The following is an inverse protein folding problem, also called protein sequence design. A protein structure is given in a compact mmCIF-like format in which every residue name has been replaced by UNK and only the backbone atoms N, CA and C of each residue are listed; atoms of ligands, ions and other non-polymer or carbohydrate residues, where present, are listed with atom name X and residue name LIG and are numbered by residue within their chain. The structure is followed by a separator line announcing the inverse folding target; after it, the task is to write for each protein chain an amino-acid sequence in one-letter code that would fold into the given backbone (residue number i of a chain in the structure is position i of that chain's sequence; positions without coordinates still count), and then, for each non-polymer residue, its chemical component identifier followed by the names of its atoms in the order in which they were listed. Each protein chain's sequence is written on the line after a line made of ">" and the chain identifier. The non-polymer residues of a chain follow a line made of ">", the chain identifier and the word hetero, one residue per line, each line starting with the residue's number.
data_IF_248474736641
#
_entry.id   IF_248474736641
#
_cell.length_a   1.000
_cell.length_b   1.000
_cell.length_c   1.000
_cell.angle_alpha   90.00
_cell.angle_beta   90.00
_cell.angle_gamma   90.00
#
_symmetry.space_group_name_H-M   'P 1'
#
loop_
_entity.id
_entity.type
_entity.pdbx_description
1 polymer ?
#
# COMPACT_ATOMS: atom_id res chain seq x y z
N UNK A 1 10.43 16.79 34.95
CA UNK A 1 10.67 17.69 34.32
C UNK A 1 10.73 17.89 32.81
N UNK A 2 9.71 18.01 32.18
CA UNK A 2 9.25 17.74 30.78
C UNK A 2 10.18 18.55 29.64
N UNK A 3 11.26 17.70 29.24
CA UNK A 3 11.79 19.16 27.94
C UNK A 3 10.80 18.82 27.14
N UNK A 4 10.73 20.13 26.73
CA UNK A 4 9.84 20.62 25.56
C UNK A 4 10.90 20.40 24.37
N UNK A 5 10.81 19.13 23.70
CA UNK A 5 11.54 19.11 22.75
C UNK A 5 10.65 19.80 21.46
N UNK A 6 11.34 21.25 21.32
CA UNK A 6 10.87 21.82 20.20
C UNK A 6 10.93 20.79 18.84
N UNK A 7 9.95 20.78 18.09
CA UNK A 7 10.30 20.45 16.65
C UNK A 7 11.55 21.15 16.54
N UNK A 8 12.80 20.22 16.10
CA UNK A 8 13.66 21.40 15.13
C UNK A 8 14.08 21.16 13.90
N UNK A 9 13.13 22.46 13.85
CA UNK A 9 12.91 22.92 12.10
C UNK A 9 14.35 23.09 11.52
N UNK A 10 14.58 21.78 10.54
CA UNK A 10 15.70 22.02 10.12
C UNK A 10 15.45 22.82 8.82
N UNK A 11 14.65 22.37 7.37
CA UNK A 11 14.28 22.83 6.38
C UNK A 11 13.61 24.21 6.52
N UNK A 12 14.23 25.08 5.92
CA UNK A 12 13.61 26.98 5.83
C UNK A 12 13.72 27.08 4.66
N UNK A 13 14.51 26.72 3.89
CA UNK A 13 15.12 27.20 2.30
C UNK A 13 15.87 26.22 1.58
N UNK A 14 16.54 26.93 0.23
CA UNK A 14 17.35 26.08 -0.70
C UNK A 14 18.84 26.01 0.06
N UNK A 15 18.83 26.58 0.98
CA UNK A 15 20.44 26.28 1.51
C UNK A 15 20.64 25.07 2.56
N UNK A 16 19.92 25.15 3.27
CA UNK A 16 19.41 24.14 4.14
C UNK A 16 19.37 22.90 3.56
N UNK A 17 18.13 22.26 2.42
CA UNK A 17 17.96 21.54 1.57
C UNK A 17 19.12 20.16 1.14
N UNK A 18 20.14 20.71 1.48
CA UNK A 18 21.38 19.50 1.25
C UNK A 18 21.67 19.04 2.33
N UNK A 19 21.75 19.27 3.96
CA UNK A 19 21.68 19.11 4.97
C UNK A 19 20.17 18.05 5.51
N UNK A 20 19.24 19.18 4.98
CA UNK A 20 18.29 17.98 5.38
C UNK A 20 17.90 17.00 4.68
N UNK A 21 17.89 16.99 2.92
CA UNK A 21 18.01 15.51 2.31
C UNK A 21 19.04 14.54 3.32
N UNK A 22 20.22 15.20 3.01
CA UNK A 22 21.37 13.91 3.73
C UNK A 22 20.53 12.85 4.92
N UNK A 23 19.99 13.68 5.89
CA UNK A 23 18.89 13.16 7.20
C UNK A 23 18.19 12.93 6.48
N UNK A 24 17.09 13.00 6.05
CA UNK A 24 15.60 12.16 5.46
C UNK A 24 16.73 10.62 4.79
N UNK A 25 17.32 11.32 3.54
CA UNK A 25 18.19 9.90 3.52
C UNK A 25 18.56 8.43 4.28
N UNK A 26 19.13 8.94 5.30
CA UNK A 26 20.07 8.21 6.82
C UNK A 26 18.38 7.92 7.36
N UNK A 27 17.19 8.54 7.48
CA UNK A 27 16.16 8.09 8.50
C UNK A 27 15.56 7.12 7.66
N UNK A 28 15.81 7.04 6.47
CA UNK A 28 14.95 6.12 5.87
C UNK A 28 15.82 5.30 5.13
N UNK A 29 17.27 5.73 4.92
CA UNK A 29 18.23 4.09 4.93
C UNK A 29 17.95 2.90 6.24
N UNK A 30 18.07 3.65 7.55
CA UNK A 30 18.14 3.10 8.57
C UNK A 30 17.00 2.21 9.01
N UNK A 31 15.45 2.21 8.31
CA UNK A 31 14.49 2.30 8.20
C UNK A 31 14.01 1.05 7.42
N UNK A 32 14.84 1.13 6.08
CA UNK A 32 15.01 0.32 4.96
C UNK A 32 13.60 0.72 4.18
N UNK A 33 13.56 1.67 3.70
CA UNK A 33 12.02 2.67 3.52
C UNK A 33 12.73 3.43 2.21
N UNK A 34 13.94 3.59 1.92
CA UNK A 34 14.44 4.53 0.71
C UNK A 34 14.27 4.30 -0.41
N UNK A 35 14.32 3.32 -0.95
CA UNK A 35 13.85 2.55 -1.95
C UNK A 35 12.22 2.69 -2.94
N UNK A 36 11.58 3.33 -1.64
CA UNK A 36 10.07 3.16 -1.51
C UNK A 36 9.58 4.92 -1.81
N UNK A 37 10.43 5.98 -1.07
CA UNK A 37 10.43 7.32 -1.03
C UNK A 37 11.06 8.19 -1.64
N UNK A 38 12.25 7.27 -2.83
CA UNK A 38 13.35 8.27 -3.25
C UNK A 38 12.70 9.12 -4.50
N UNK A 39 12.57 10.41 -4.29
CA UNK A 39 12.11 11.45 -5.47
C UNK A 39 12.64 10.79 -6.56
N UNK A 40 14.01 10.41 -6.98
CA UNK A 40 14.36 10.20 -8.07
C UNK A 40 13.80 8.43 -8.89
N UNK A 41 12.99 7.65 -7.91
CA UNK A 41 12.48 6.41 -8.77
C UNK A 41 11.21 7.04 -9.27
N UNK A 42 10.74 5.82 -9.87
CA UNK A 42 9.28 5.12 -10.28
C UNK A 42 8.05 6.12 -9.46
N UNK A 43 7.06 6.17 -9.82
CA UNK A 43 6.04 6.82 -8.86
C UNK A 43 5.49 5.42 -7.69
N UNK A 44 6.18 5.50 -6.61
CA UNK A 44 5.45 4.68 -5.15
C UNK A 44 4.00 4.86 -5.21
N UNK A 45 3.33 2.97 -5.62
CA UNK A 45 1.60 3.48 -5.07
C UNK A 45 1.39 3.76 -3.69
N UNK A 46 0.32 4.69 -3.54
CA UNK A 46 0.11 4.74 -1.97
C UNK A 46 -0.08 3.25 -1.18
N UNK A 47 0.07 3.96 0.09
CA UNK A 47 -0.06 2.10 1.09
C UNK A 47 -1.52 1.75 1.44
N UNK A 48 -2.51 2.56 1.29
CA UNK A 48 -3.26 2.25 1.64
C UNK A 48 -4.12 1.45 0.11
N UNK A 49 -3.39 1.51 -1.37
CA UNK A 49 -3.45 0.52 -2.40
C UNK A 49 -3.16 -0.74 -2.26
N UNK A 50 -1.99 -1.14 -1.12
CA UNK A 50 -1.22 -1.90 -1.05
C UNK A 50 -2.21 -3.16 -0.31
N UNK A 51 -2.86 -2.78 0.91
CA UNK A 51 -3.76 -3.48 1.65
C UNK A 51 -3.98 -4.88 1.48
N UNK A 52 -3.60 -6.20 2.10
CA UNK A 52 -4.10 -7.23 1.90
C UNK A 52 -5.46 -7.52 1.58
N UNK A 53 -6.11 -8.12 0.92
CA UNK A 53 -7.21 -8.71 0.87
C UNK A 53 -7.97 -9.89 1.54
N UNK A 54 -9.30 -9.79 2.34
CA UNK A 54 -9.36 -10.66 3.00
C UNK A 54 -9.53 -12.10 2.04
N UNK A 55 -9.09 -13.34 2.05
CA UNK A 55 -9.79 -14.21 1.34
C UNK A 55 -11.21 -14.64 1.80
N UNK A 56 -11.71 -15.33 0.37
CA UNK A 56 -13.12 -15.35 0.41
C UNK A 56 -13.40 -16.43 0.08
N UNK A 57 -14.08 -17.58 0.87
CA UNK A 57 -14.73 -18.82 -0.01
C UNK A 57 -15.93 -18.86 -0.98
N UNK A 58 -15.36 -19.16 -1.79
CA UNK A 58 -16.75 -19.76 -2.69
C UNK A 58 -18.07 -19.97 -2.36
N UNK A 59 -19.24 -19.32 -2.30
CA UNK A 59 -20.45 -20.03 -2.21
C UNK A 59 -20.48 -21.55 -1.84
N UNK A 60 -21.10 -22.27 -1.12
CA UNK A 60 -21.69 -23.93 -0.95
C UNK A 60 -21.85 -23.95 -2.32
N UNK A 61 -21.69 -25.04 -3.08
CA UNK A 61 -22.52 -25.97 -4.17
C UNK A 61 -23.65 -26.33 -3.87
N UNK A 62 -23.91 -26.87 -2.96
CA UNK A 62 -24.89 -27.69 -1.95
C UNK A 62 -26.51 -26.62 -2.31
N UNK A 63 -26.10 -25.22 -2.27
CA UNK A 63 -27.17 -24.09 -2.31
C UNK A 63 -27.64 -24.14 -3.58
N UNK A 64 -27.19 -24.37 -4.62
CA UNK A 64 -27.12 -24.73 -6.29
C UNK A 64 -28.52 -25.44 -6.09
N UNK A 65 -29.82 -25.15 -6.11
CA UNK A 65 -30.42 -25.83 -6.55
C UNK A 65 -30.66 -26.64 -7.89
N UNK A 66 -30.66 -27.96 -8.53
CA UNK A 66 -30.54 -28.52 -9.23
C UNK A 66 -32.05 -28.95 -9.96
N UNK A 67 -32.28 -28.69 -11.06
CA UNK A 67 -33.38 -29.06 -11.99
C UNK A 67 -33.57 -30.56 -11.87
N UNK A 68 -35.24 -30.55 -11.33
CA UNK A 68 -35.46 -31.83 -11.30
C UNK A 68 -35.67 -32.77 -13.27
N UNK A 69 -35.55 -33.22 -13.28
CA UNK A 69 -35.90 -34.28 -15.01
C UNK A 69 -37.68 -34.77 -14.75
N UNK A 70 -37.92 -34.76 -15.72
CA UNK A 70 -39.33 -34.92 -15.79
C UNK A 70 -40.03 -35.70 -17.13
N UNK A 71 -38.52 -35.87 -18.16
CA UNK A 71 -38.87 -36.45 -19.49
C UNK A 71 -37.31 -37.23 -19.64
N UNK A 72 -37.52 -38.55 -20.26
CA UNK A 72 -36.68 -39.23 -20.86
C UNK A 72 -35.33 -38.47 -21.64
N UNK A 73 -35.39 -37.14 -22.19
CA UNK A 73 -34.89 -36.57 -23.34
C UNK A 73 -33.73 -35.26 -22.26
N UNK A 74 -34.43 -35.08 -21.03
CA UNK A 74 -34.07 -34.82 -19.60
C UNK A 74 -32.85 -35.77 -19.12
N UNK A 75 -32.76 -36.48 -19.70
CA UNK A 75 -32.18 -37.18 -18.56
C UNK A 75 -30.57 -37.37 -18.59
N UNK A 76 -30.08 -37.44 -19.65
CA UNK A 76 -29.10 -37.07 -20.39
C UNK A 76 -28.83 -35.36 -20.11
N UNK A 77 -29.52 -34.69 -20.08
CA UNK A 77 -28.92 -33.41 -19.53
C UNK A 77 -28.81 -33.55 -17.59
N UNK A 78 -29.34 -34.39 -17.73
CA UNK A 78 -29.56 -34.37 -15.78
C UNK A 78 -28.64 -35.01 -15.66
N UNK A 79 -27.39 -36.23 -16.38
CA UNK A 79 -26.06 -36.98 -15.58
C UNK A 79 -24.65 -35.39 -16.21
N UNK A 80 -25.21 -34.56 -16.90
CA UNK A 80 -24.16 -33.58 -16.96
C UNK A 80 -24.93 -32.50 -16.09
N UNK A 81 -25.41 -31.95 -15.92
CA UNK A 81 -25.93 -31.49 -14.61
C UNK A 81 -25.45 -32.11 -13.19
N UNK A 82 -25.18 -32.87 -12.85
CA UNK A 82 -24.78 -33.84 -12.22
C UNK A 82 -23.30 -33.69 -11.76
N UNK A 83 -22.64 -33.85 -13.37
CA UNK A 83 -21.29 -34.21 -13.05
C UNK A 83 -20.93 -32.85 -12.75
N UNK A 84 -21.27 -31.65 -13.70
CA UNK A 84 -21.01 -30.29 -13.32
C UNK A 84 -20.69 -29.97 -11.49
N UNK A 85 -22.38 -30.64 -11.01
CA UNK A 85 -22.22 -30.49 -9.58
C UNK A 85 -21.50 -30.79 -8.72
N UNK A 86 -21.09 -32.30 -9.01
CA UNK A 86 -19.53 -32.84 -8.28
C UNK A 86 -18.63 -31.90 -8.47
N UNK A 87 -18.29 -31.64 -9.86
CA UNK A 87 -16.83 -30.66 -10.20
C UNK A 87 -16.85 -29.61 -9.07
N UNK A 88 -18.08 -28.78 -8.66
CA UNK A 88 -18.46 -27.95 -8.08
C UNK A 88 -18.17 -28.43 -6.35
N UNK A 89 -18.47 -28.92 -6.18
CA UNK A 89 -18.26 -29.94 -5.04
C UNK A 89 -16.83 -29.96 -4.40
N UNK A 90 -16.36 -30.70 -5.86
CA UNK A 90 -14.69 -31.23 -5.55
C UNK A 90 -13.80 -29.78 -5.22
N UNK A 91 -14.34 -28.94 -6.19
CA UNK A 91 -13.55 -27.63 -5.97
C UNK A 91 -13.75 -26.67 -4.57
N UNK A 92 -15.02 -26.80 -4.08
CA UNK A 92 -15.46 -26.14 -2.97
C UNK A 92 -14.63 -26.42 -2.00
N UNK A 93 -14.58 -28.02 -1.20
CA UNK A 93 -13.71 -29.06 -1.09
C UNK A 93 -12.17 -28.51 -0.42
N UNK A 94 -11.65 -28.75 -2.42
CA UNK A 94 -10.86 -27.68 -2.12
C UNK A 94 -10.23 -26.54 -1.47
N UNK A 95 -11.49 -25.56 -2.08
CA UNK A 95 -10.88 -24.17 -1.61
C UNK A 95 -10.82 -24.50 -0.04
N UNK A 96 -12.13 -24.54 0.51
CA UNK A 96 -12.13 -25.14 1.94
C UNK A 96 -11.17 -25.30 2.75
N UNK A 97 -10.25 -26.73 2.02
CA UNK A 97 -9.41 -27.24 3.12
C UNK A 97 -7.97 -26.08 2.52
N UNK A 98 -8.01 -25.29 1.72
CA UNK A 98 -6.47 -24.38 1.25
C UNK A 98 -6.96 -23.17 1.98
N UNK A 99 -8.28 -22.65 2.43
CA UNK A 99 -8.43 -21.60 3.13
C UNK A 99 -7.70 -20.92 4.26
N UNK A 100 -7.28 -22.28 5.29
CA UNK A 100 -6.83 -21.84 6.55
C UNK A 100 -5.01 -21.46 5.89
N UNK A 101 -4.35 -21.98 4.87
CA UNK A 101 -3.20 -21.04 4.22
C UNK A 101 -3.70 -20.45 3.38
N UNK A 102 -4.04 -19.73 2.84
CA UNK A 102 -5.24 -18.71 2.48
C UNK A 102 -4.97 -17.15 3.72
N UNK A 103 -5.83 -17.73 4.63
CA UNK A 103 -5.63 -17.31 6.15
C UNK A 103 -4.18 -16.36 6.85
N UNK A 104 -3.42 -17.68 6.57
CA UNK A 104 -2.13 -17.38 7.68
C UNK A 104 -1.21 -16.42 6.70
N UNK A 105 -1.41 -17.00 5.01
CA UNK A 105 -0.51 -15.58 4.19
C UNK A 105 -1.12 -14.18 4.50
N UNK A 106 -2.71 -14.17 4.40
CA UNK A 106 -3.11 -13.06 4.79
C UNK A 106 -2.97 -12.30 6.03
N UNK A 107 -2.87 -13.41 7.22
CA UNK A 107 -2.31 -12.75 8.47
C UNK A 107 -0.91 -12.29 8.15
N UNK A 108 0.26 -13.06 7.52
CA UNK A 108 1.73 -12.45 7.58
C UNK A 108 1.75 -11.06 6.65
N UNK A 109 0.90 -10.96 5.71
CA UNK A 109 1.32 -9.98 4.40
C UNK A 109 0.24 -8.40 5.34
N UNK A 110 -1.18 -8.55 6.11
CA UNK A 110 -1.23 -7.25 6.70
C UNK A 110 0.03 -7.53 8.08
N UNK A 111 0.55 -8.20 8.14
CA UNK A 111 1.93 -7.88 9.40
C UNK A 111 2.60 -7.56 8.94
N UNK A 112 3.19 -7.46 7.46
CA UNK A 112 4.12 -7.15 6.67
C UNK A 112 4.02 -5.20 6.39
N UNK A 113 1.96 -5.30 6.27
CA UNK A 113 2.24 -4.13 5.50
C UNK A 113 1.98 -3.01 6.56
N UNK A 114 1.37 -3.72 7.62
CA UNK A 114 1.23 -2.56 9.07
C UNK A 114 2.17 -2.69 9.25
N UNK A 115 3.48 -3.10 9.43
CA UNK A 115 4.71 -2.74 9.49
C UNK A 115 5.67 -1.67 8.62
N UNK A 116 5.01 -1.58 7.51
CA UNK A 116 5.43 -0.96 6.44
C UNK A 116 4.69 0.55 6.73
N UNK A 117 3.64 0.24 6.98
CA UNK A 117 2.88 1.55 6.92
C UNK A 117 3.44 2.28 8.52
N UNK A 118 3.65 1.92 9.60
CA UNK A 118 4.35 2.68 10.55
C UNK A 118 5.47 3.20 9.89
N UNK A 119 6.14 2.25 9.31
CA UNK A 119 7.58 3.62 9.25
C UNK A 119 7.55 4.19 8.32
N UNK A 120 6.40 4.24 7.34
CA UNK A 120 5.84 5.69 6.29
C UNK A 120 5.57 6.60 7.31
N UNK A 121 4.43 6.63 8.40
CA UNK A 121 4.32 7.49 9.09
C UNK A 121 5.18 8.03 9.77
N UNK A 122 5.97 7.50 10.33
CA UNK A 122 7.33 7.87 10.86
C UNK A 122 8.17 9.00 10.28
N UNK A 123 8.58 8.13 8.69
CA UNK A 123 9.24 9.21 7.93
C UNK A 123 8.31 10.35 7.97
N UNK A 124 7.24 10.49 7.69
CA UNK A 124 6.40 11.90 7.14
C UNK A 124 6.20 11.97 8.33
N UNK A 125 6.06 12.00 9.66
CA UNK A 125 5.83 13.23 10.81
C UNK A 125 7.20 13.32 10.94
N UNK A 126 8.52 12.84 10.43
CA UNK A 126 9.60 13.54 10.77
C UNK A 126 9.72 14.35 10.02
N UNK A 127 9.62 14.33 8.57
CA UNK A 127 9.24 15.55 7.58
C UNK A 127 8.67 16.48 8.22
N UNK A 128 7.19 16.47 8.58
CA UNK A 128 6.23 17.36 9.25
C UNK A 128 6.86 17.94 10.03
N UNK A 129 7.68 17.46 11.23
CA UNK A 129 8.35 18.65 12.20
C UNK A 129 9.80 18.79 11.76
N UNK A 130 10.22 18.66 10.56
CA UNK A 130 11.67 18.84 10.45
C UNK A 130 11.54 19.76 9.02
N UNK A 131 10.40 20.08 8.70
CA UNK A 131 10.15 21.20 7.71
C UNK A 131 9.50 22.46 8.27
N UNK A 132 9.85 23.61 7.93
CA UNK A 132 9.21 24.99 8.27
C UNK A 132 7.79 24.82 7.18
N UNK A 133 6.80 25.68 8.72
CA UNK A 133 5.54 25.82 7.97
C UNK A 133 5.29 26.26 6.51
N UNK A 134 6.20 27.70 6.52
CA UNK A 134 5.90 28.13 5.18
C UNK A 134 6.60 27.79 3.92
N UNK A 135 7.37 26.37 4.01
CA UNK A 135 7.76 25.49 3.15
C UNK A 135 6.64 24.60 2.73
N UNK A 136 6.28 24.34 3.76
CA UNK A 136 5.26 22.89 4.04
C UNK A 136 3.94 23.21 3.39
N UNK A 137 3.44 24.41 3.73
CA UNK A 137 2.08 24.69 3.37
C UNK A 137 1.78 25.08 1.72
N UNK A 138 2.57 25.26 0.80
CA UNK A 138 2.24 25.37 -0.30
C UNK A 138 2.29 24.05 -1.29
N UNK A 139 3.21 23.37 -0.77
CA UNK A 139 3.64 21.65 -0.72
C UNK A 139 2.18 20.76 -0.69
N UNK A 140 1.19 21.03 0.33
CA UNK A 140 0.34 20.48 1.32
C UNK A 140 -0.81 20.67 0.33
N UNK A 141 -0.82 22.05 -0.30
CA UNK A 141 -2.38 22.65 -1.28
C UNK A 141 -1.92 22.02 -2.73
N UNK A 142 -0.78 21.41 -2.93
CA UNK A 142 -0.79 20.95 -4.24
C UNK A 142 -0.81 19.13 -4.36
N UNK A 143 -0.59 18.76 -3.17
CA UNK A 143 -0.44 17.66 -2.58
C UNK A 143 -2.55 17.35 -2.64
N UNK A 144 -3.02 17.79 -2.34
CA UNK A 144 -4.63 17.66 -2.28
C UNK A 144 -5.41 17.17 -3.67
N UNK A 145 -4.86 17.82 -4.49
CA UNK A 145 -5.03 17.17 -5.91
C UNK A 145 -4.18 16.35 -6.87
N UNK A 146 -3.08 15.63 -5.56
CA UNK A 146 -2.24 14.34 -6.60
C UNK A 146 -2.44 13.47 -5.43
N UNK A 147 -1.52 12.42 -5.72
CA UNK A 147 -2.08 10.86 -4.85
C UNK A 147 -1.25 11.49 -3.79
N UNK A 148 -1.32 11.34 -2.21
CA UNK A 148 -0.78 11.53 -1.23
C UNK A 148 0.08 10.29 -0.49
N UNK A 149 1.72 11.09 -1.19
CA UNK A 149 2.80 9.83 -1.15
C UNK A 149 3.65 10.84 -0.47
N UNK A 150 4.40 9.75 0.72
CA UNK A 150 5.61 10.67 0.89
C UNK A 150 6.54 11.04 -0.01
N UNK A 151 6.60 10.12 -1.22
CA UNK A 151 7.63 10.03 -2.72
C UNK A 151 6.95 11.85 -3.16
N UNK A 152 5.75 11.95 -3.23
CA UNK A 152 5.06 12.98 -3.74
C UNK A 152 5.52 13.93 -3.10
N UNK A 153 5.28 14.09 -1.75
CA UNK A 153 6.12 15.24 -0.57
C UNK A 153 7.28 15.84 -1.03
N UNK A 154 8.52 15.04 -0.72
CA UNK A 154 9.71 14.48 -1.39
C UNK A 154 10.09 15.47 -2.87
N UNK A 155 9.46 14.88 -3.80
CA UNK A 155 9.92 15.71 -4.89
C UNK A 155 9.20 17.13 -5.01
N UNK A 156 8.20 17.27 -4.34
CA UNK A 156 7.84 18.68 -4.73
C UNK A 156 8.72 19.86 -3.86
N UNK A 157 9.16 18.82 -2.68
CA UNK A 157 10.16 19.91 -1.84
C UNK A 157 11.45 20.22 -2.72
N UNK A 158 12.11 18.61 -3.21
CA UNK A 158 13.08 18.74 -4.46
C UNK A 158 12.68 19.71 -5.31
N UNK A 159 11.73 19.63 -5.88
CA UNK A 159 11.57 20.71 -7.09
C UNK A 159 11.96 22.60 -6.86
N UNK A 160 11.18 23.06 -5.52
CA UNK A 160 10.97 24.26 -5.02
C UNK A 160 12.62 24.33 -4.57
N UNK A 161 13.22 23.61 -3.54
CA UNK A 161 13.99 23.87 -3.07
C UNK A 161 15.65 23.08 -2.89
N UNK A 162 15.77 22.21 -3.85
CA UNK A 162 16.90 22.18 -4.65
C UNK A 162 17.82 22.81 -5.76
N UNK A 163 18.96 23.21 -5.44
CA UNK A 163 19.99 23.60 -5.88
C UNK A 163 19.77 23.63 -7.36
N UNK A 164 19.85 23.86 -8.21
CA UNK A 164 19.95 24.26 -10.10
C UNK A 164 20.39 22.89 -10.25
N UNK A 165 21.79 22.52 -9.74
CA UNK A 165 22.45 21.90 -9.96
C UNK A 165 22.33 19.97 -9.19
N UNK A 166 20.76 19.67 -8.68
CA UNK A 166 20.08 18.82 -8.02
C UNK A 166 19.23 18.19 -9.05
N UNK A 167 18.98 18.95 -9.85
CA UNK A 167 17.78 18.21 -10.58
C UNK A 167 18.03 18.17 -12.16
N UNK A 168 19.14 17.99 -12.65
CA UNK A 168 19.75 17.68 -13.27
C UNK A 168 20.45 16.22 -13.41
N UNK A 169 19.64 15.07 -13.01
CA UNK A 169 19.72 13.50 -13.37
C UNK A 169 18.81 13.37 -14.08
N UNK A 170 18.49 13.32 -15.52
CA UNK A 170 17.80 12.41 -16.68
C UNK A 170 18.03 11.19 -16.27
#
# INVERSE_FOLDING_TARGET
>A
MSSSDKPTIILKDSTTWPFWFSQLKYEANFRGIWNEIDPDAKDAQPIYEQEPKIPTIRPDPGDLILPVATTPDEQTNTETLTRRHDQLISAYEQEVKNYPNKINEFCMLTALHGAKATKFQHVQSWIMTTVSYDVMAPIMIRLSTEPHTVQAMIRLLKKDLAPIDSNTHN
#
